data_IF_787694740459
#
_entry.id   IF_787694740459
#
_cell.length_a   1.000
_cell.length_b   1.000
_cell.length_c   1.000
_cell.angle_alpha   90.00
_cell.angle_beta   90.00
_cell.angle_gamma   90.00
#
_symmetry.space_group_name_H-M   'P 1'
#
loop_
_entity.id
_entity.type
_entity.pdbx_description
1 polymer ?
#
# COMPACT_ATOMS: atom_id res chain seq x y z
N UNK A 1 -8.08 -4.55 -14.85
CA UNK A 1 -6.84 -4.38 -14.24
C UNK A 1 -7.21 -5.51 -13.17
N UNK A 2 -5.79 -6.62 -13.45
CA UNK A 2 -5.40 -7.96 -13.06
C UNK A 2 -4.44 -7.04 -11.71
N UNK A 3 -5.39 -8.39 -10.12
CA UNK A 3 -4.83 -8.17 -9.48
C UNK A 3 -4.41 -9.68 -8.48
N UNK A 4 -3.02 -9.58 -8.40
CA UNK A 4 -2.30 -11.08 -8.00
C UNK A 4 -2.99 -11.41 -6.89
N UNK A 5 -2.84 -12.66 -7.17
CA UNK A 5 -3.96 -13.56 -5.74
C UNK A 5 -2.86 -13.49 -4.37
N UNK A 6 -1.70 -13.54 -4.25
CA UNK A 6 -1.44 -13.00 -3.85
C UNK A 6 -1.49 -11.67 -2.42
N UNK A 7 -1.74 -10.89 -3.22
CA UNK A 7 -2.40 -9.68 -2.83
C UNK A 7 -2.98 -9.52 -2.16
N UNK A 8 -4.08 -9.92 -2.84
CA UNK A 8 -5.75 -10.29 -2.54
C UNK A 8 -5.88 -11.43 -1.02
N UNK A 9 -5.40 -12.59 -1.12
CA UNK A 9 -4.41 -13.12 0.22
C UNK A 9 -3.80 -12.91 1.47
N UNK A 10 -3.09 -11.50 1.25
CA UNK A 10 -2.55 -10.98 2.48
C UNK A 10 -3.48 -9.62 2.62
N UNK A 11 -4.25 -9.03 2.04
CA UNK A 11 -5.26 -8.28 2.56
C UNK A 11 -6.44 -9.15 3.41
N UNK A 12 -6.70 -10.34 3.52
CA UNK A 12 -7.26 -11.06 3.81
C UNK A 12 -8.87 -10.42 4.49
N UNK A 13 -9.62 -11.29 5.06
CA UNK A 13 -10.77 -10.68 5.47
C UNK A 13 -11.09 -10.34 7.57
N UNK A 14 -10.35 -10.16 7.61
CA UNK A 14 -10.23 -9.28 9.05
C UNK A 14 -11.13 -8.10 8.96
N UNK A 15 -10.80 -7.06 10.03
CA UNK A 15 -11.17 -6.24 10.51
C UNK A 15 -11.15 -4.75 9.28
N UNK A 16 -11.58 -3.89 9.15
CA UNK A 16 -11.32 -2.61 8.58
C UNK A 16 -10.24 -2.10 8.94
N UNK A 17 -9.28 -2.24 10.36
CA UNK A 17 -8.06 -1.23 10.51
C UNK A 17 -6.83 -2.63 9.98
N UNK A 18 -7.37 -3.94 10.49
CA UNK A 18 -6.18 -4.95 10.11
C UNK A 18 -6.11 -4.35 8.55
N UNK A 19 -7.10 -4.34 8.06
CA UNK A 19 -7.08 -4.73 6.45
C UNK A 19 -6.05 -3.17 6.10
N UNK A 20 -6.10 -2.05 6.34
CA UNK A 20 -5.60 -0.63 6.68
C UNK A 20 -4.57 -0.66 6.91
N UNK A 21 -3.96 -1.80 7.46
CA UNK A 21 -2.54 -1.85 8.11
C UNK A 21 -1.81 -2.11 7.12
N UNK A 22 -2.27 -3.72 6.52
CA UNK A 22 -1.82 -4.97 6.01
C UNK A 22 -2.00 -4.03 4.20
N UNK A 23 -2.91 -2.99 4.11
CA UNK A 23 -2.61 -2.41 2.41
C UNK A 23 -1.35 -1.24 2.64
N UNK A 24 -1.35 -0.56 3.98
CA UNK A 24 -0.30 0.39 3.77
C UNK A 24 0.97 -0.26 4.18
N UNK A 25 1.36 -1.40 4.51
CA UNK A 25 2.26 -1.64 4.55
C UNK A 25 2.60 -2.76 3.02
N UNK A 26 1.71 -2.83 2.14
CA UNK A 26 1.97 -3.36 0.91
C UNK A 26 2.02 -2.38 0.06
N UNK A 27 1.50 -0.89 -0.04
CA UNK A 27 1.82 0.23 -0.91
C UNK A 27 3.60 0.44 -0.49
N UNK A 28 3.92 0.60 0.64
CA UNK A 28 5.59 0.22 1.09
C UNK A 28 6.10 -0.05 0.10
N UNK A 29 5.98 -1.37 0.40
CA UNK A 29 6.99 -2.62 -0.69
C UNK A 29 6.98 -2.38 -1.76
N UNK A 30 5.08 -2.23 -2.46
CA UNK A 30 5.55 -1.92 -3.97
C UNK A 30 6.27 -1.16 -4.12
N UNK A 31 6.34 0.38 -3.33
CA UNK A 31 7.34 1.68 -4.32
C UNK A 31 8.22 1.63 -3.74
N UNK A 32 9.02 0.41 -2.49
CA UNK A 32 10.21 0.31 -2.55
C UNK A 32 11.07 -1.07 -4.10
N UNK A 33 10.03 -1.61 -4.35
CA UNK A 33 10.01 -2.22 -5.55
C UNK A 33 10.20 -1.94 -7.03
N UNK A 34 9.27 -0.63 -7.09
CA UNK A 34 9.10 0.22 -8.06
C UNK A 34 10.26 1.33 -8.59
N UNK A 35 10.81 1.53 -7.40
CA UNK A 35 11.54 2.71 -7.11
C UNK A 35 12.99 2.80 -8.04
N UNK A 36 13.37 1.66 -8.54
CA UNK A 36 14.52 1.74 -10.02
C UNK A 36 13.45 1.99 -11.06
N UNK A 37 12.58 2.05 -11.35
CA UNK A 37 11.95 2.05 -12.47
C UNK A 37 10.71 3.57 -12.76
N UNK A 38 10.78 4.44 -11.38
CA UNK A 38 10.27 5.67 -11.34
C UNK A 38 10.72 6.33 -10.61
N UNK A 39 10.77 7.97 -11.38
CA UNK A 39 11.19 8.85 -10.27
C UNK A 39 10.46 9.12 -9.27
N UNK A 40 9.27 8.78 -9.05
CA UNK A 40 8.24 9.01 -8.05
C UNK A 40 6.62 8.50 -8.22
N UNK A 41 5.98 8.39 -6.88
CA UNK A 41 4.58 8.17 -7.21
C UNK A 41 3.83 8.75 -7.10
N UNK A 42 2.62 8.67 -7.20
CA UNK A 42 1.28 9.63 -6.93
C UNK A 42 0.49 8.46 -6.15
N UNK A 43 0.01 9.04 -4.91
CA UNK A 43 -0.82 8.34 -4.00
C UNK A 43 -2.24 8.50 -3.54
N UNK A 44 -3.35 7.47 -4.18
CA UNK A 44 -4.80 8.28 -4.41
C UNK A 44 -5.31 7.36 -3.06
N UNK A 45 -5.36 8.38 -1.95
CA UNK A 45 -5.93 7.92 -0.65
C UNK A 45 -7.13 7.71 -0.74
N UNK A 46 -7.89 8.26 -1.71
CA UNK A 46 -9.78 7.43 -1.52
C UNK A 46 -10.33 7.30 -0.45
N UNK A 47 -10.02 8.07 0.19
CA UNK A 47 -10.97 8.15 2.01
C UNK A 47 -9.59 7.27 3.22
N UNK A 48 -8.74 7.12 2.97
CA UNK A 48 -7.46 6.92 3.69
C UNK A 48 -6.48 7.62 3.88
N UNK A 49 -6.66 8.76 3.75
CA UNK A 49 -5.82 10.07 3.90
C UNK A 49 -4.78 9.70 5.14
N UNK A 50 -5.58 9.20 6.41
CA UNK A 50 -5.21 9.24 7.71
C UNK A 50 -3.61 7.90 7.76
N UNK A 51 -3.66 6.91 6.29
CA UNK A 51 -2.38 5.98 6.37
C UNK A 51 -1.50 6.76 5.27
N UNK A 52 -1.49 8.16 4.57
CA UNK A 52 -0.74 8.71 3.53
C UNK A 52 0.63 9.10 4.40
N UNK A 53 0.91 9.45 5.73
CA UNK A 53 1.93 9.87 6.53
C UNK A 53 2.76 8.49 6.51
N UNK A 54 1.93 7.51 7.47
CA UNK A 54 2.45 6.32 7.24
C UNK A 54 3.34 5.70 6.42
N UNK A 55 3.00 5.72 5.13
CA UNK A 55 2.77 5.13 3.65
C UNK A 55 4.44 5.79 3.56
N UNK A 56 4.16 7.73 3.44
CA UNK A 56 5.44 8.18 3.11
C UNK A 56 6.51 7.94 3.92
N UNK A 57 6.38 7.77 5.31
CA UNK A 57 7.69 7.74 6.22
C UNK A 57 8.52 6.13 5.91
N UNK A 58 7.22 5.22 5.77
CA UNK A 58 7.76 3.73 5.57
C UNK A 58 8.47 3.57 4.13
N UNK A 59 8.77 4.75 3.49
CA UNK A 59 9.18 4.59 1.87
C UNK A 59 10.65 5.58 2.01
N UNK A 60 10.71 6.04 3.32
CA UNK A 60 12.49 7.18 3.18
C UNK A 60 13.46 5.77 3.91
#
# INVERSE_FOLDING_TARGET
MHVPEEFAAQLGDGSLQERKKTAARLAVQLIRELRPYCAGVHIMPLGWTDLVPEIVAGIR
#
